data_IF_372024257292
#
_entry.id   IF_372024257292
#
_cell.length_a   1.000
_cell.length_b   1.000
_cell.length_c   1.000
_cell.angle_alpha   90.00
_cell.angle_beta   90.00
_cell.angle_gamma   90.00
#
_symmetry.space_group_name_H-M   'P 1'
#
loop_
_entity.id
_entity.type
_entity.pdbx_description
1 polymer ?
#
# COMPACT_ATOMS: atom_id res chain seq x y z
N UNK A 1 33.77 -8.33 -31.39
CA UNK A 1 32.32 -8.61 -31.08
C UNK A 1 31.92 -7.19 -31.41
N UNK A 2 31.27 -7.28 -31.98
CA UNK A 2 30.35 -5.73 -32.44
C UNK A 2 29.05 -6.23 -31.59
N UNK A 3 28.90 -5.49 -30.63
CA UNK A 3 27.71 -5.11 -29.91
C UNK A 3 26.24 -5.13 -31.10
N UNK A 4 25.12 -5.49 -30.57
CA UNK A 4 24.36 -5.69 -31.50
C UNK A 4 23.58 -4.69 -31.45
N UNK A 5 23.48 -3.62 -32.37
CA UNK A 5 22.28 -2.16 -32.21
C UNK A 5 21.02 -3.08 -32.63
N UNK A 6 20.25 -2.62 -31.21
CA UNK A 6 19.29 -2.75 -30.57
C UNK A 6 18.55 -1.50 -31.62
N UNK A 7 17.93 -1.44 -33.02
CA UNK A 7 17.16 -1.30 -33.74
C UNK A 7 15.95 -0.36 -33.40
N UNK A 8 15.90 1.10 -32.93
CA UNK A 8 15.05 1.29 -32.09
C UNK A 8 13.65 1.38 -33.01
N UNK A 9 12.78 1.32 -33.00
CA UNK A 9 11.18 1.33 -32.95
C UNK A 9 10.73 2.55 -33.62
N UNK A 10 10.33 2.86 -34.74
CA UNK A 10 10.36 4.13 -35.16
C UNK A 10 9.11 4.39 -34.74
N UNK A 11 9.01 5.97 -34.14
CA UNK A 11 7.89 6.41 -33.34
C UNK A 11 6.72 6.39 -34.16
N UNK A 12 6.58 6.29 -34.86
CA UNK A 12 5.47 6.78 -36.37
C UNK A 12 4.59 5.00 -36.48
N UNK A 13 5.36 3.87 -36.06
CA UNK A 13 5.02 2.58 -36.43
C UNK A 13 4.10 2.34 -35.42
N UNK A 14 4.83 2.74 -33.75
CA UNK A 14 4.38 2.80 -32.61
C UNK A 14 2.73 3.67 -32.34
N UNK A 15 3.09 4.89 -33.14
CA UNK A 15 2.00 5.53 -33.43
C UNK A 15 0.20 4.61 -33.96
N UNK A 16 0.99 4.44 -35.65
CA UNK A 16 0.01 3.19 -36.13
C UNK A 16 -0.68 2.35 -35.46
N UNK A 17 0.01 2.14 -34.69
CA UNK A 17 -0.51 0.67 -34.40
C UNK A 17 -1.59 1.25 -32.81
N UNK A 18 -0.77 2.22 -32.21
CA UNK A 18 -1.62 2.40 -30.73
C UNK A 18 -3.40 2.98 -31.56
N UNK A 19 -3.10 3.96 -33.00
CA UNK A 19 -4.05 4.33 -34.08
C UNK A 19 -4.99 3.24 -34.19
N UNK A 20 -4.75 2.25 -34.35
CA UNK A 20 -5.58 0.95 -35.02
C UNK A 20 -5.90 0.04 -33.60
N UNK A 21 -5.15 -0.38 -32.78
CA UNK A 21 -5.56 -0.93 -31.71
C UNK A 21 -7.16 -0.06 -31.06
N UNK A 22 -6.86 1.28 -30.79
CA UNK A 22 -7.85 2.16 -30.30
C UNK A 22 -8.83 2.11 -31.16
N UNK A 23 -8.94 2.05 -32.19
CA UNK A 23 -10.11 1.84 -33.31
C UNK A 23 -10.86 0.69 -33.13
N UNK A 24 -9.68 -0.56 -32.96
CA UNK A 24 -10.08 -1.64 -32.53
C UNK A 24 -10.96 -1.64 -31.41
N UNK A 25 -10.36 -0.99 -30.32
CA UNK A 25 -11.07 -1.62 -28.93
C UNK A 25 -12.46 -0.55 -28.87
N UNK A 26 -12.64 0.73 -29.69
CA UNK A 26 -13.62 1.11 -29.82
C UNK A 26 -15.12 0.58 -30.04
N UNK A 27 -14.87 -0.08 -31.53
CA UNK A 27 -15.61 -0.78 -32.29
C UNK A 27 -15.82 -1.67 -31.41
N UNK A 28 -15.41 -2.53 -30.43
CA UNK A 28 -15.75 -3.94 -29.40
C UNK A 28 -16.37 -3.36 -28.69
N UNK A 29 -16.50 -2.23 -28.01
CA UNK A 29 -16.92 -1.86 -26.57
C UNK A 29 -17.81 -0.89 -27.11
N UNK A 30 -19.25 -1.00 -27.08
CA UNK A 30 -20.18 -0.07 -27.52
C UNK A 30 -20.87 0.26 -26.08
N UNK A 31 -21.24 -0.86 -25.37
CA UNK A 31 -21.46 -1.02 -24.13
C UNK A 31 -20.70 0.09 -23.20
N UNK A 32 -19.20 -0.13 -22.95
CA UNK A 32 -18.88 0.45 -22.28
C UNK A 32 -18.61 1.94 -22.72
N UNK A 33 -18.57 2.19 -24.23
CA UNK A 33 -18.92 3.61 -24.21
C UNK A 33 -20.00 4.64 -24.36
N UNK A 34 -21.17 3.52 -24.05
CA UNK A 34 -22.10 4.37 -23.40
C UNK A 34 -22.26 4.35 -21.92
N UNK A 35 -21.56 3.36 -21.30
CA UNK A 35 -21.31 3.76 -19.79
C UNK A 35 -20.59 4.79 -19.07
N UNK A 36 -19.47 4.83 -20.08
CA UNK A 36 -18.59 6.15 -19.26
C UNK A 36 -19.23 7.27 -20.52
N UNK A 37 -19.93 7.42 -21.19
CA UNK A 37 -20.64 8.84 -21.59
C UNK A 37 -21.64 9.55 -20.71
N UNK A 38 -22.49 8.35 -19.76
CA UNK A 38 -23.11 8.04 -18.44
C UNK A 38 -22.70 8.36 -17.33
N UNK A 39 -21.49 8.27 -17.33
CA UNK A 39 -21.05 8.24 -16.02
C UNK A 39 -19.64 9.47 -15.74
N UNK A 40 -19.34 9.96 -16.70
CA UNK A 40 -19.31 11.66 -16.82
C UNK A 40 -20.04 12.64 -16.66
N UNK A 41 -21.22 12.54 -16.31
CA UNK A 41 -22.35 13.57 -15.93
C UNK A 41 -22.46 13.45 -14.59
N UNK A 42 -21.94 12.39 -14.03
CA UNK A 42 -22.40 12.01 -12.54
C UNK A 42 -20.71 12.03 -11.48
N UNK A 43 -19.78 11.68 -12.21
CA UNK A 43 -18.49 11.70 -11.73
C UNK A 43 -17.03 12.48 -12.27
N UNK A 44 -16.49 13.13 -10.75
CA UNK A 44 -15.14 13.33 -11.70
C UNK A 44 -14.42 12.23 -12.16
N UNK A 45 -14.28 13.09 -13.59
CA UNK A 45 -12.98 11.88 -14.73
C UNK A 45 -13.79 11.18 -14.98
N UNK A 46 -15.85 11.08 -14.64
CA UNK A 46 -16.22 9.99 -15.83
C UNK A 46 -16.23 8.82 -14.70
N UNK A 47 -15.13 8.24 -14.10
CA UNK A 47 -14.92 7.23 -13.10
C UNK A 47 -15.00 7.52 -11.58
N UNK A 48 -15.48 6.19 -10.78
CA UNK A 48 -15.95 6.30 -9.64
C UNK A 48 -14.33 6.85 -8.65
N UNK A 49 -13.40 6.25 -9.20
CA UNK A 49 -11.80 7.15 -8.09
C UNK A 49 -10.98 7.64 -9.64
N UNK A 50 -10.68 8.57 -9.26
CA UNK A 50 -10.35 9.00 -10.70
C UNK A 50 -8.57 8.46 -11.19
N UNK A 51 -7.92 7.70 -10.73
CA UNK A 51 -6.85 6.95 -11.16
C UNK A 51 -7.55 5.48 -11.64
N UNK A 52 -8.92 5.48 -12.00
CA UNK A 52 -9.50 4.65 -12.71
C UNK A 52 -9.15 4.97 -14.35
N UNK A 53 -9.12 6.94 -14.72
CA UNK A 53 -8.86 7.25 -15.71
C UNK A 53 -7.95 7.11 -16.70
N UNK A 54 -7.04 6.60 -15.71
CA UNK A 54 -5.27 6.51 -16.25
C UNK A 54 -4.71 5.13 -16.99
N UNK A 55 -5.71 4.36 -16.86
CA UNK A 55 -5.98 3.21 -17.79
C UNK A 55 -5.35 3.65 -19.49
N UNK A 56 -4.61 3.23 -19.70
CA UNK A 56 -4.42 3.55 -21.43
C UNK A 56 -5.09 2.86 -22.23
N UNK A 57 -6.55 2.89 -21.67
CA UNK A 57 -6.98 2.12 -22.58
C UNK A 57 -8.36 3.34 -23.78
N UNK A 58 -8.42 3.70 -24.87
CA UNK A 58 -9.90 4.81 -25.32
C UNK A 58 -10.80 4.92 -24.34
N UNK A 59 -11.32 4.20 -23.94
CA UNK A 59 -12.56 4.29 -22.39
C UNK A 59 -12.26 3.49 -21.56
N UNK A 60 -12.61 3.43 -20.26
CA UNK A 60 -12.90 2.50 -19.12
C UNK A 60 -13.87 1.29 -19.61
N UNK A 61 -13.41 0.17 -19.31
CA UNK A 61 -13.90 -0.84 -19.44
C UNK A 61 -14.99 -0.90 -18.00
N UNK A 62 -15.68 -1.69 -18.35
CA UNK A 62 -17.23 -1.96 -17.74
C UNK A 62 -17.36 -2.78 -16.91
N UNK A 63 -16.96 -3.75 -15.57
CA UNK A 63 -17.01 -5.09 -15.47
C UNK A 63 -18.19 -5.39 -14.79
N UNK A 64 -18.80 -6.32 -15.65
CA UNK A 64 -19.73 -7.09 -15.41
C UNK A 64 -20.22 -8.20 -14.13
N UNK A 65 -18.76 -8.60 -14.50
CA UNK A 65 -19.06 -10.11 -13.13
C UNK A 65 -17.07 -10.68 -13.59
N UNK A 66 -16.59 -10.89 -12.16
CA UNK A 66 -15.54 -11.35 -12.46
C UNK A 66 -15.27 -12.71 -10.93
N UNK A 67 -14.58 -13.69 -11.36
CA UNK A 67 -14.48 -14.84 -10.98
C UNK A 67 -13.17 -15.52 -10.93
N UNK A 68 -12.68 -15.77 -9.98
CA UNK A 68 -11.15 -15.95 -10.18
C UNK A 68 -10.32 -15.34 -10.42
N UNK A 69 -9.37 -15.85 -11.99
CA UNK A 69 -8.86 -14.64 -12.28
C UNK A 69 -9.31 -14.18 -13.69
N UNK A 70 -10.22 -14.15 -13.70
CA UNK A 70 -11.47 -13.50 -15.01
C UNK A 70 -12.04 -12.85 -14.81
N UNK A 71 -12.41 -11.53 -15.63
CA UNK A 71 -13.34 -11.06 -15.55
C UNK A 71 -14.20 -10.90 -16.77
N UNK A 72 -15.46 -10.67 -17.51
CA UNK A 72 -16.29 -10.58 -18.40
C UNK A 72 -16.41 -8.42 -18.13
N UNK A 73 -16.57 -7.88 -19.08
CA UNK A 73 -16.44 -6.99 -19.12
C UNK A 73 -18.21 -6.55 -19.72
N UNK A 74 -18.99 -5.04 -19.43
CA UNK A 74 -20.27 -4.92 -20.17
C UNK A 74 -20.82 -5.52 -21.56
N UNK A 75 -19.30 -5.46 -22.59
CA UNK A 75 -19.52 -5.70 -23.99
C UNK A 75 -19.68 -6.94 -24.06
N UNK A 76 -19.35 -8.21 -23.03
CA UNK A 76 -19.52 -9.61 -22.79
C UNK A 76 -17.93 -10.54 -23.30
N UNK A 77 -17.36 -9.06 -23.31
CA UNK A 77 -15.76 -9.78 -23.48
C UNK A 77 -14.93 -10.38 -22.27
N UNK A 78 -14.57 -11.32 -22.53
CA UNK A 78 -13.82 -12.73 -21.07
C UNK A 78 -11.91 -11.90 -20.94
N UNK A 79 -11.70 -11.81 -20.44
CA UNK A 79 -10.11 -11.34 -19.89
C UNK A 79 -9.56 -11.70 -18.36
N UNK A 80 -8.74 -12.11 -18.51
CA UNK A 80 -7.70 -12.60 -17.79
C UNK A 80 -7.16 -11.58 -16.81
N UNK A 81 -7.58 -11.54 -15.79
CA UNK A 81 -6.84 -10.39 -15.16
C UNK A 81 -5.70 -10.25 -14.33
N UNK A 82 -4.60 -9.89 -15.20
CA UNK A 82 -3.09 -10.08 -14.32
C UNK A 82 -3.05 -8.69 -13.39
N UNK A 83 -4.17 -7.95 -13.05
CA UNK A 83 -4.14 -6.67 -12.06
C UNK A 83 -4.97 -7.57 -10.92
N UNK A 84 -5.58 -8.46 -10.92
CA UNK A 84 -6.37 -8.65 -9.82
C UNK A 84 -6.48 -7.55 -8.76
N UNK A 85 -7.43 -6.39 -9.31
CA UNK A 85 -7.77 -5.04 -8.43
C UNK A 85 -6.23 -4.62 -8.05
N UNK A 86 -5.55 -4.82 -8.33
CA UNK A 86 -3.99 -3.68 -7.34
C UNK A 86 -4.03 -4.76 -6.56
N UNK A 87 -3.77 -6.19 -6.74
CA UNK A 87 -3.29 -7.21 -5.74
C UNK A 87 -4.43 -7.62 -4.82
N UNK A 88 -5.56 -6.41 -4.59
CA UNK A 88 -6.96 -6.80 -3.91
C UNK A 88 -7.48 -8.09 -4.02
N UNK A 89 -7.71 -8.96 -5.09
CA UNK A 89 -7.94 -9.72 -5.44
C UNK A 89 -7.20 -10.92 -5.42
N UNK A 90 -6.06 -10.90 -4.51
CA UNK A 90 -4.76 -11.69 -4.92
C UNK A 90 -5.22 -13.54 -4.87
N UNK A 91 -6.73 -13.44 -3.78
CA UNK A 91 -7.14 -14.82 -3.94
C UNK A 91 -7.92 -15.32 -5.01
N UNK A 92 -8.08 -14.46 -6.44
CA UNK A 92 -8.91 -14.43 -6.92
C UNK A 92 -10.10 -13.99 -6.77
N UNK A 93 -10.99 -12.96 -8.01
CA UNK A 93 -12.36 -12.44 -7.47
C UNK A 93 -13.35 -13.46 -6.60
N UNK A 94 -13.97 -13.00 -6.26
CA UNK A 94 -15.18 -13.61 -5.76
C UNK A 94 -15.11 -14.91 -5.08
N UNK A 95 -13.96 -15.23 -3.84
CA UNK A 95 -13.86 -16.56 -3.23
C UNK A 95 -14.75 -16.92 -2.74
N UNK A 96 -15.35 -18.18 -2.77
CA UNK A 96 -16.18 -18.41 -2.12
C UNK A 96 -16.86 -18.63 -0.58
N UNK A 97 -15.17 -18.57 -0.08
CA UNK A 97 -15.64 -18.19 1.62
C UNK A 97 -16.08 -17.37 2.33
N UNK A 98 -15.32 -15.78 1.35
CA UNK A 98 -16.04 -14.56 1.80
C UNK A 98 -17.23 -14.38 0.82
N UNK A 99 -17.82 -14.50 -0.26
CA UNK A 99 -18.91 -14.57 -0.75
C UNK A 99 -20.39 -15.38 0.37
N UNK A 100 -19.65 -16.68 0.54
CA UNK A 100 -20.90 -17.10 1.63
C UNK A 100 -20.81 -16.75 3.27
N UNK A 101 -19.67 -15.60 3.44
CA UNK A 101 -19.60 -15.02 4.78
C UNK A 101 -20.31 -13.92 4.62
N UNK A 102 -20.67 -13.36 3.56
CA UNK A 102 -20.99 -11.58 2.86
C UNK A 102 -22.43 -12.29 2.81
N UNK A 103 -23.04 -13.06 2.17
CA UNK A 103 -24.55 -13.00 2.21
C UNK A 103 -24.90 -13.90 3.59
N UNK A 104 -24.40 -14.39 4.25
CA UNK A 104 -24.61 -14.60 5.62
C UNK A 104 -25.26 -13.35 6.80
N UNK A 105 -24.02 -12.71 6.75
CA UNK A 105 -23.78 -11.29 7.26
C UNK A 105 -25.05 -10.13 6.57
N UNK A 106 -25.14 -10.29 5.34
CA UNK A 106 -26.03 -9.66 4.67
C UNK A 106 -27.53 -9.26 5.80
N UNK A 107 -27.46 -10.19 6.20
CA UNK A 107 -29.48 -10.09 7.16
C UNK A 107 -29.27 -9.74 8.93
N UNK A 108 -27.86 -9.48 9.03
CA UNK A 108 -27.54 -9.15 10.77
C UNK A 108 -27.06 -7.80 10.46
N UNK A 109 -26.53 -7.24 10.12
CA UNK A 109 -25.96 -5.93 10.16
C UNK A 109 -24.60 -5.55 9.88
N UNK A 110 -23.77 -4.59 9.13
CA UNK A 110 -22.54 -4.20 8.80
C UNK A 110 -22.20 -3.38 9.51
N UNK A 111 -22.55 -2.49 10.28
CA UNK A 111 -22.21 -1.35 10.99
C UNK A 111 -22.66 -1.10 12.63
N UNK A 112 -22.47 -1.52 13.70
CA UNK A 112 -22.64 -2.10 14.55
C UNK A 112 -22.27 -0.61 15.58
N UNK A 113 -21.06 -0.45 15.44
CA UNK A 113 -20.41 0.37 16.29
C UNK A 113 -19.77 -0.29 17.96
N UNK A 114 -19.97 -1.12 17.77
CA UNK A 114 -19.79 -2.61 18.75
C UNK A 114 -18.78 -3.66 17.80
N UNK A 115 -17.88 -4.26 19.14
CA UNK A 115 -17.50 -5.25 18.63
C UNK A 115 -18.27 -6.70 18.41
N UNK A 116 -18.31 -7.37 17.53
CA UNK A 116 -18.91 -8.64 17.37
C UNK A 116 -18.06 -10.03 17.89
N UNK A 117 -18.38 -10.65 18.27
CA UNK A 117 -17.88 -11.90 18.83
C UNK A 117 -16.74 -12.58 17.74
N UNK A 118 -16.85 -11.63 16.32
CA UNK A 118 -15.86 -12.79 15.83
C UNK A 118 -14.27 -11.58 15.69
N UNK A 119 -14.45 -10.38 16.04
CA UNK A 119 -13.46 -10.02 16.76
C UNK A 119 -12.06 -10.46 17.55
N UNK A 120 -12.46 -11.30 18.21
CA UNK A 120 -11.84 -12.86 19.23
C UNK A 120 -11.35 -13.73 17.94
N UNK A 121 -11.90 -14.45 16.99
CA UNK A 121 -11.33 -14.81 16.09
C UNK A 121 -10.13 -14.18 14.93
N UNK A 122 -10.83 -13.33 14.80
CA UNK A 122 -9.78 -12.40 13.80
C UNK A 122 -8.60 -11.74 14.50
N UNK A 123 -8.69 -11.69 15.40
CA UNK A 123 -7.40 -11.05 16.34
C UNK A 123 -6.49 -12.22 16.76
N UNK A 124 -6.86 -13.33 17.19
CA UNK A 124 -6.12 -14.59 17.05
C UNK A 124 -5.40 -15.03 15.90
N UNK A 125 -6.11 -14.84 14.99
CA UNK A 125 -5.57 -15.36 13.31
C UNK A 125 -4.45 -14.17 13.24
N UNK A 126 -4.82 -12.95 13.27
CA UNK A 126 -3.80 -12.56 13.02
C UNK A 126 -2.18 -12.08 13.49
N UNK A 127 -2.46 -12.33 15.04
CA UNK A 127 -1.36 -12.34 15.70
C UNK A 127 -0.85 -13.96 15.62
N UNK A 128 -1.20 -15.08 15.38
CA UNK A 128 -0.94 -16.56 14.78
C UNK A 128 0.03 -16.43 14.18
N UNK A 129 -0.65 -15.60 12.80
CA UNK A 129 -0.21 -15.34 11.64
C UNK A 129 1.42 -14.63 11.27
N UNK A 130 1.03 -13.46 11.31
CA UNK A 130 1.74 -12.33 11.77
C UNK A 130 3.26 -12.31 12.80
N UNK A 131 2.79 -12.72 13.78
CA UNK A 131 3.44 -12.84 15.04
C UNK A 131 3.57 -11.13 15.98
N UNK A 132 2.33 -10.09 15.54
CA UNK A 132 2.13 -9.45 16.47
C UNK A 132 0.97 -9.50 17.14
N UNK A 133 1.44 -8.94 18.68
CA UNK A 133 -0.14 -9.52 19.65
C UNK A 133 -1.10 -8.95 19.92
N UNK A 134 -0.55 -7.51 19.28
CA UNK A 134 -2.45 -6.14 19.42
C UNK A 134 -2.34 -5.94 17.63
N UNK A 135 -3.49 -5.87 17.62
CA UNK A 135 -4.27 -5.78 16.35
C UNK A 135 -5.25 -4.31 15.90
N UNK A 136 -5.42 -3.42 15.39
CA UNK A 136 -6.17 -3.17 15.18
C UNK A 136 -7.12 -2.85 13.31
N UNK A 137 -8.21 -2.33 13.18
CA UNK A 137 -8.90 -2.50 12.02
C UNK A 137 -8.77 -1.03 11.26
N UNK A 138 -8.93 -1.32 10.05
CA UNK A 138 -8.89 0.07 9.72
C UNK A 138 -9.91 -0.42 8.36
N UNK A 139 -10.89 0.63 7.68
CA UNK A 139 -10.54 0.47 6.31
C UNK A 139 -10.31 0.50 4.97
N UNK A 140 -8.94 1.55 4.78
CA UNK A 140 -7.94 1.40 3.66
C UNK A 140 -6.63 1.38 4.39
N UNK A 141 -5.65 0.68 4.19
CA UNK A 141 -4.60 0.72 4.11
C UNK A 141 -3.56 2.16 4.41
N UNK A 142 -4.21 2.94 3.66
CA UNK A 142 -3.95 4.67 3.51
C UNK A 142 -4.20 4.66 5.46
N UNK A 143 -5.44 4.55 5.83
CA UNK A 143 -5.43 4.71 7.41
C UNK A 143 -5.30 3.96 7.98
N UNK A 144 -4.93 2.78 8.11
CA UNK A 144 -4.04 2.09 8.70
C UNK A 144 -2.58 2.64 9.20
N UNK A 145 -1.60 3.15 7.92
CA UNK A 145 -1.17 3.44 8.56
C UNK A 145 -0.70 4.84 8.54
N UNK A 146 -2.05 6.31 8.40
CA UNK A 146 -1.93 7.21 8.52
C UNK A 146 -2.02 7.14 10.46
N UNK A 147 -2.70 6.15 11.24
CA UNK A 147 -2.79 5.58 12.41
C UNK A 147 -1.61 4.98 13.02
N UNK A 148 -0.90 4.27 12.29
CA UNK A 148 0.23 4.08 12.83
C UNK A 148 1.56 4.84 12.85
N UNK A 149 1.47 6.01 11.69
CA UNK A 149 2.12 7.41 12.64
C UNK A 149 2.24 8.13 13.29
N UNK A 150 0.83 8.13 13.65
CA UNK A 150 0.43 9.11 14.36
C UNK A 150 0.62 8.59 15.96
N UNK A 151 0.45 7.15 15.93
CA UNK A 151 0.88 6.20 17.09
C UNK A 151 2.50 6.38 17.55
N UNK A 152 3.14 6.04 16.41
CA UNK A 152 5.33 6.31 16.31
C UNK A 152 5.06 7.77 16.66
N UNK A 153 4.45 8.94 16.42
CA UNK A 153 4.54 10.29 16.48
C UNK A 153 4.03 10.28 17.96
N UNK A 154 3.21 9.89 18.57
CA UNK A 154 2.66 10.11 20.06
C UNK A 154 3.70 9.35 21.23
N UNK A 155 3.84 8.12 20.83
CA UNK A 155 5.20 6.89 21.82
C UNK A 155 6.67 7.77 21.69
N UNK A 156 6.93 8.41 20.83
CA UNK A 156 8.41 8.65 20.62
C UNK A 156 8.57 10.07 20.68
N UNK A 157 7.72 10.83 21.12
CA UNK A 157 7.52 12.39 20.97
C UNK A 157 8.39 12.81 19.89
N UNK A 158 8.42 12.34 18.60
CA UNK A 158 9.48 13.03 17.45
C UNK A 158 8.25 13.39 16.20
N UNK A 159 8.59 14.09 15.45
CA UNK A 159 7.82 14.21 14.52
C UNK A 159 7.92 13.61 13.16
N UNK A 160 9.70 13.54 12.91
CA UNK A 160 9.98 12.76 11.45
C UNK A 160 9.50 11.47 11.29
N UNK A 161 9.48 11.08 10.18
CA UNK A 161 10.00 9.84 9.50
C UNK A 161 10.28 9.76 8.35
N UNK A 162 10.97 8.40 8.33
CA UNK A 162 12.19 8.14 7.30
C UNK A 162 11.44 7.72 6.68
N UNK A 163 11.49 7.44 4.92
CA UNK A 163 10.69 6.54 3.67
C UNK A 163 12.02 5.83 2.78
N UNK A 164 11.45 5.39 1.63
CA UNK A 164 12.47 5.38 0.57
C UNK A 164 11.78 5.71 -0.40
N UNK A 165 12.94 5.58 -1.37
CA UNK A 165 12.63 6.84 -3.11
C UNK A 165 11.78 5.77 -3.41
N UNK A 166 10.74 6.42 -3.87
CA UNK A 166 9.43 5.69 -4.89
C UNK A 166 9.00 4.38 -4.05
N UNK A 167 8.57 4.92 -2.89
CA UNK A 167 7.68 4.36 -2.47
C UNK A 167 6.29 4.92 -2.40
N UNK A 168 5.58 4.03 -2.32
CA UNK A 168 3.67 4.60 -2.21
C UNK A 168 3.15 3.67 -0.92
N UNK A 169 2.11 4.90 0.02
CA UNK A 169 2.03 4.03 1.68
C UNK A 169 0.41 4.35 1.47
N UNK A 170 -0.39 4.13 0.47
CA UNK A 170 -1.12 4.95 0.02
C UNK A 170 -1.59 6.72 0.37
N UNK A 171 -2.77 7.12 0.52
CA UNK A 171 -2.61 8.82 0.09
C UNK A 171 -2.33 9.61 1.16
N UNK A 172 -1.34 9.56 2.24
CA UNK A 172 -1.17 9.83 3.12
C UNK A 172 -0.05 11.31 3.20
N UNK A 173 -0.16 12.11 2.90
CA UNK A 173 1.04 13.36 2.59
C UNK A 173 2.45 12.89 2.95
N UNK A 174 2.42 12.73 4.26
CA UNK A 174 3.49 12.42 4.87
C UNK A 174 4.91 11.71 3.97
N UNK A 175 4.04 10.84 3.26
CA UNK A 175 5.33 10.44 2.81
C UNK A 175 5.25 10.50 1.12
N UNK A 176 4.83 11.36 0.64
CA UNK A 176 5.02 12.33 -1.01
C UNK A 176 6.16 12.67 -0.96
N UNK A 177 7.59 12.71 -0.80
CA UNK A 177 8.80 13.03 -0.82
C UNK A 177 9.64 12.22 -1.72
N UNK A 178 10.27 12.75 -2.58
CA UNK A 178 11.66 12.23 -3.27
C UNK A 178 13.18 12.58 -2.88
N UNK A 179 13.75 11.94 -3.63
CA UNK A 179 14.83 12.52 -3.73
C UNK A 179 15.55 13.09 -4.84
N UNK A 180 15.88 14.08 -5.14
CA UNK A 180 16.44 15.15 -6.50
C UNK A 180 17.12 13.63 -7.00
N UNK A 181 16.38 13.74 -8.67
CA UNK A 181 16.63 12.65 -9.72
C UNK A 181 18.34 12.88 -10.56
N UNK A 182 18.73 13.75 -10.03
CA UNK A 182 20.06 14.07 -10.70
C UNK A 182 21.18 14.02 -9.80
N UNK A 183 20.49 14.55 -7.86
CA UNK A 183 21.68 14.25 -7.17
C UNK A 183 21.22 14.03 -5.59
N UNK A 184 21.29 12.56 -5.71
CA UNK A 184 20.88 11.74 -4.25
C UNK A 184 20.71 11.90 -2.79
N UNK A 185 22.40 13.21 -3.10
CA UNK A 185 22.70 13.71 -1.82
C UNK A 185 21.81 15.56 -1.47
N UNK A 186 21.07 15.79 -2.67
CA UNK A 186 20.60 17.08 -2.19
C UNK A 186 19.30 16.63 -1.25
N UNK A 187 19.21 17.65 -0.15
CA UNK A 187 17.79 17.51 0.70
C UNK A 187 16.48 16.86 -0.34
N UNK A 188 15.91 16.00 0.44
CA UNK A 188 14.41 15.76 0.36
C UNK A 188 13.76 16.82 -0.36
N UNK A 189 12.35 16.56 -1.50
CA UNK A 189 11.94 17.09 -2.31
C UNK A 189 10.82 16.64 -2.29
N UNK A 190 9.61 17.73 -2.22
CA UNK A 190 8.36 17.24 -1.99
C UNK A 190 7.83 16.53 -3.77
N UNK A 191 7.21 15.61 -3.59
CA UNK A 191 6.56 14.50 -5.14
C UNK A 191 6.10 16.08 -5.70
N UNK A 192 6.47 15.62 -7.45
CA UNK A 192 6.16 17.14 -8.54
C UNK A 192 4.73 16.71 -8.69
N UNK A 193 4.67 15.46 -8.72
CA UNK A 193 2.93 15.33 -9.17
C UNK A 193 1.57 15.55 -8.25
N UNK A 194 2.05 15.82 -7.08
CA UNK A 194 0.90 16.07 -5.73
C UNK A 194 0.41 17.22 -5.75
N UNK A 195 -0.78 17.66 -5.86
CA UNK A 195 -2.27 18.72 -5.70
C UNK A 195 -2.37 19.47 -4.81
N UNK A 196 -2.15 20.48 -4.41
CA UNK A 196 -3.03 20.86 -3.36
C UNK A 196 -2.06 20.62 -2.00
N UNK A 197 -0.75 20.73 -1.50
CA UNK A 197 -0.46 20.32 -0.13
C UNK A 197 -0.19 21.44 0.49
N UNK A 198 -0.88 21.38 1.69
CA UNK A 198 -0.92 22.30 2.61
C UNK A 198 0.08 23.32 2.80
N UNK A 199 1.14 22.42 3.32
CA UNK A 199 2.55 22.36 3.60
C UNK A 199 4.03 21.84 3.38
N UNK A 200 5.18 22.36 3.58
CA UNK A 200 6.01 21.41 2.86
C UNK A 200 6.29 20.41 3.95
N UNK A 201 6.23 19.28 2.90
CA UNK A 201 5.94 18.09 3.71
C UNK A 201 7.61 17.62 4.07
N UNK A 202 8.64 17.82 3.55
CA UNK A 202 10.16 17.83 3.63
C UNK A 202 10.20 18.24 5.27
N UNK A 203 9.52 19.00 5.83
CA UNK A 203 9.62 19.34 7.33
C UNK A 203 9.42 18.48 8.16
N UNK A 204 8.78 17.50 7.77
CA UNK A 204 8.05 16.44 8.62
C UNK A 204 8.39 14.96 8.08
N UNK A 205 9.41 14.56 6.57
CA UNK A 205 9.89 13.56 6.38
C UNK A 205 10.76 13.67 5.45
N UNK A 206 11.70 12.48 5.46
CA UNK A 206 13.00 12.44 4.64
C UNK A 206 13.04 11.41 3.93
N UNK A 207 14.05 11.03 2.87
CA UNK A 207 13.96 9.99 1.86
C UNK A 207 15.37 9.64 1.63
N UNK A 208 15.63 8.02 1.40
CA UNK A 208 17.28 7.55 0.97
C UNK A 208 16.65 6.51 -0.14
N UNK A 209 17.73 6.35 -0.83
CA UNK A 209 17.34 5.31 -1.66
C UNK A 209 17.09 4.04 -1.07
N UNK A 210 16.75 3.01 -1.09
CA UNK A 210 16.32 1.48 -1.01
C UNK A 210 17.90 0.99 -1.12
N UNK A 211 17.85 0.23 -0.47
CA UNK A 211 19.56 -0.88 0.20
C UNK A 211 20.37 0.12 0.20
N UNK A 212 20.86 1.20 1.01
CA UNK A 212 21.79 2.58 1.20
C UNK A 212 21.88 1.98 2.76
N UNK A 213 22.06 1.41 3.54
CA UNK A 213 22.17 1.50 5.03
C UNK A 213 22.79 2.32 5.39
N UNK A 214 23.87 2.81 4.64
CA UNK A 214 24.50 3.46 5.14
C UNK A 214 24.15 5.22 5.31
N UNK A 215 23.18 5.69 3.95
CA UNK A 215 22.40 7.01 4.49
C UNK A 215 21.39 6.93 5.67
N UNK A 216 20.82 5.47 5.84
CA UNK A 216 19.61 5.17 6.95
C UNK A 216 20.14 5.43 8.39
N UNK A 217 21.51 4.90 8.74
CA UNK A 217 22.51 5.61 9.30
C UNK A 217 22.67 6.42 9.79
N UNK A 218 23.56 7.15 8.91
CA UNK A 218 23.49 8.77 8.89
C UNK A 218 22.16 9.18 9.53
N UNK A 219 21.18 9.03 9.01
CA UNK A 219 19.83 10.11 9.19
C UNK A 219 19.32 9.91 10.67
N UNK A 220 19.31 8.16 10.56
CA UNK A 220 19.07 8.35 12.43
C UNK A 220 19.50 8.61 13.51
N UNK A 221 20.52 8.84 13.27
CA UNK A 221 22.07 9.12 14.42
C UNK A 221 21.79 10.07 14.68
N UNK A 222 20.70 11.23 14.40
CA UNK A 222 20.35 12.72 15.17
C UNK A 222 19.54 12.45 15.92
N UNK A 223 18.46 11.07 16.17
CA UNK A 223 17.50 10.58 16.60
C UNK A 223 16.00 11.31 16.76
N UNK A 224 15.81 12.03 15.19
CA UNK A 224 14.47 13.08 15.12
C UNK A 224 13.59 12.47 14.51
N UNK A 225 14.13 10.71 14.31
CA UNK A 225 12.86 9.87 13.16
C UNK A 225 11.99 9.51 14.35
N UNK A 226 10.66 9.51 14.19
CA UNK A 226 9.52 8.60 15.00
C UNK A 226 9.42 7.19 14.39
N UNK A 227 9.91 7.03 13.31
CA UNK A 227 9.46 5.61 12.57
C UNK A 227 10.43 5.30 10.56
N UNK A 228 10.76 4.40 10.74
CA UNK A 228 10.89 3.97 9.34
C UNK A 228 9.93 3.79 9.04
N UNK A 229 9.07 3.78 7.76
CA UNK A 229 8.15 3.25 6.83
C UNK A 229 8.68 2.59 5.63
N UNK A 230 8.31 1.51 5.54
CA UNK A 230 8.72 0.46 4.52
C UNK A 230 7.51 -0.43 3.99
N UNK A 231 8.05 -0.52 2.62
CA UNK A 231 7.94 -2.40 2.10
C UNK A 231 8.71 -2.46 2.55
N UNK A 232 8.80 -3.98 3.14
CA UNK A 232 10.16 -5.08 2.80
C UNK A 232 10.19 -5.29 1.75
N UNK A 233 9.76 -5.21 0.44
CA UNK A 233 10.92 -5.08 -0.64
C UNK A 233 9.95 -4.11 -1.72
N UNK A 234 10.22 -3.39 -2.12
CA UNK A 234 9.33 -1.98 -3.17
C UNK A 234 8.53 -2.73 -3.77
N UNK A 235 6.85 -2.53 -4.22
CA UNK A 235 6.71 -2.64 -5.15
C UNK A 235 5.93 -1.63 -6.31
N UNK A 236 5.97 0.02 -5.92
CA UNK A 236 5.56 1.03 -6.53
C UNK A 236 6.60 1.45 -7.83
N UNK A 237 7.53 0.78 -7.70
CA UNK A 237 8.85 1.49 -8.34
C UNK A 237 9.67 0.68 -9.67
N UNK A 238 8.67 -0.73 -9.70
CA UNK A 238 9.65 -1.86 -10.16
C UNK A 238 9.34 -2.96 -8.66
N UNK A 239 9.69 -4.19 -8.66
CA UNK A 239 10.22 -4.78 -8.11
C UNK A 239 11.65 -4.68 -7.48
N UNK A 240 11.70 -4.44 -6.61
CA UNK A 240 13.28 -3.52 -5.80
C UNK A 240 13.22 -4.66 -4.85
N UNK A 241 14.17 -5.70 -4.41
CA UNK A 241 14.07 -6.59 -3.48
C UNK A 241 14.99 -5.84 -2.62
N UNK A 242 15.05 -6.35 -1.06
CA UNK A 242 16.14 -6.04 0.13
C UNK A 242 17.19 -6.90 -0.29
N UNK A 243 18.51 -6.18 -0.26
CA UNK A 243 20.09 -6.79 -0.64
C UNK A 243 20.06 -7.93 0.83
N UNK A 244 21.13 -8.71 0.42
CA UNK A 244 21.51 -9.58 1.70
C UNK A 244 21.68 -8.60 3.07
N UNK A 245 20.71 -9.09 3.93
CA UNK A 245 20.97 -8.54 5.09
C UNK A 245 20.65 -6.72 5.15
N UNK A 246 20.06 -6.14 4.29
CA UNK A 246 19.68 -4.50 4.38
C UNK A 246 18.46 -4.54 5.24
N UNK A 247 17.20 -5.80 5.82
CA UNK A 247 16.59 -5.80 6.40
C UNK A 247 16.47 -5.90 8.11
N UNK A 248 17.82 -6.62 8.28
CA UNK A 248 18.56 -6.84 9.49
C UNK A 248 19.02 -5.97 10.11
N UNK A 249 19.68 -5.30 9.21
CA UNK A 249 20.64 -4.22 9.24
C UNK A 249 20.12 -3.20 9.61
N UNK A 250 19.13 -2.49 9.03
CA UNK A 250 17.94 -1.48 9.11
C UNK A 250 16.84 -1.64 10.08
N UNK A 251 16.89 -3.03 10.99
CA UNK A 251 16.52 -2.96 12.31
C UNK A 251 17.30 -2.72 13.46
N UNK A 252 18.50 -3.10 13.13
CA UNK A 252 18.90 -2.66 13.93
C UNK A 252 19.67 -1.55 13.99
N UNK A 253 19.59 -0.87 13.09
CA UNK A 253 19.52 1.29 12.94
C UNK A 253 18.72 1.32 13.78
N UNK A 254 17.55 1.04 13.90
CA UNK A 254 16.32 1.21 14.17
C UNK A 254 16.52 1.47 15.94
N UNK A 255 16.42 -0.05 16.20
CA UNK A 255 17.04 -0.44 17.60
C UNK A 255 17.87 0.29 18.49
N UNK A 256 18.86 0.94 17.79
CA UNK A 256 19.86 1.80 18.37
C UNK A 256 19.66 3.69 18.62
N UNK A 257 18.51 3.70 17.44
CA UNK A 257 18.62 5.08 18.14
C UNK A 257 16.55 4.99 18.24
N UNK A 258 15.81 4.27 19.25
CA UNK A 258 14.88 4.35 19.52
C UNK A 258 13.90 4.52 18.53
N UNK A 259 13.99 4.65 17.22
CA UNK A 259 13.11 4.55 16.07
C UNK A 259 12.48 3.27 15.64
N UNK A 260 10.97 3.69 15.35
CA UNK A 260 10.11 2.44 15.17
C UNK A 260 9.80 2.00 13.62
N UNK A 261 10.76 0.48 13.35
CA UNK A 261 10.19 0.07 12.09
C UNK A 261 9.28 -0.89 12.06
N UNK A 262 8.41 0.46 10.90
CA UNK A 262 6.77 -0.24 10.33
C UNK A 262 7.29 -0.94 8.98
N UNK A 263 6.83 -2.22 9.02
CA UNK A 263 6.40 -2.42 7.61
C UNK A 263 5.05 -2.81 6.98
N UNK A 264 5.18 -1.63 6.00
CA UNK A 264 3.77 -2.01 4.96
C UNK A 264 3.72 -3.36 3.85
N UNK A 265 3.36 -4.19 4.36
CA UNK A 265 2.98 -6.05 3.73
C UNK A 265 1.75 -5.80 3.00
N UNK A 266 1.10 -4.34 2.42
CA UNK A 266 -0.02 -4.53 1.89
C UNK A 266 0.44 -4.95 0.41
N UNK A 267 1.24 -4.80 -0.29
CA UNK A 267 1.35 -5.73 -1.61
C UNK A 267 2.24 -7.38 -1.50
N UNK A 268 3.12 -7.12 -0.20
CA UNK A 268 4.20 -8.11 0.23
C UNK A 268 4.00 -9.04 0.88
N UNK A 269 2.28 -9.09 1.80
CA UNK A 269 1.21 -10.13 1.98
C UNK A 269 1.33 -11.67 1.50
N UNK A 270 1.63 -11.63 0.30
CA UNK A 270 1.70 -13.00 -0.67
C UNK A 270 2.97 -13.65 -1.06
N UNK A 271 4.28 -12.91 -0.09
CA UNK A 271 5.30 -13.06 -0.15
C UNK A 271 5.89 -14.75 0.32
N UNK A 272 4.63 -14.80 1.46
CA UNK A 272 5.17 -16.09 2.56
C UNK A 272 3.79 -15.72 3.09
N UNK A 273 3.51 -17.40 4.24
CA UNK A 273 2.55 -17.43 4.95
C UNK A 273 2.52 -16.58 6.04
N UNK A 274 3.45 -15.75 6.40
CA UNK A 274 3.36 -14.32 7.47
C UNK A 274 3.92 -13.08 6.40
N UNK A 275 3.68 -13.16 5.55
CA UNK A 275 4.00 -12.21 4.54
C UNK A 275 5.67 -12.15 4.14
N UNK A 276 5.87 -10.78 3.95
CA UNK A 276 7.66 -11.19 3.64
C UNK A 276 8.55 -10.68 5.50
N UNK A 277 7.61 -10.54 6.09
CA UNK A 277 7.79 -10.12 7.66
C UNK A 277 8.11 -11.71 8.30
N UNK A 278 7.25 -12.58 7.58
CA UNK A 278 7.63 -13.73 8.22
C UNK A 278 9.09 -14.25 7.79
N UNK A 279 9.12 -14.19 6.52
CA UNK A 279 11.40 -14.47 5.70
C UNK A 279 12.12 -13.65 6.32
N UNK A 280 11.21 -12.56 7.28
CA UNK A 280 12.97 -11.83 8.09
C UNK A 280 12.53 -12.40 9.29
N UNK A 281 11.65 -12.55 9.51
CA UNK A 281 11.35 -13.64 11.64
C UNK A 281 12.21 -14.81 10.64
N UNK A 282 11.92 -16.03 10.28
CA UNK A 282 12.64 -17.33 9.82
C UNK A 282 14.21 -16.94 9.74
N UNK A 283 14.56 -15.93 8.56
CA UNK A 283 15.80 -16.07 8.19
C UNK A 283 16.89 -15.41 9.17
N UNK A 284 16.28 -13.87 9.74
CA UNK A 284 17.02 -13.06 10.78
C UNK A 284 16.59 -12.84 11.96
N UNK A 285 15.56 -13.53 12.75
CA UNK A 285 15.18 -13.15 13.81
C UNK A 285 14.75 -12.69 14.29
N UNK A 286 14.24 -11.30 13.83
CA UNK A 286 13.21 -10.34 14.40
C UNK A 286 11.82 -10.19 13.17
N UNK A 287 10.73 -9.32 13.93
CA UNK A 287 10.26 -8.64 14.05
C UNK A 287 9.84 -6.92 13.76
N UNK A 288 9.38 -6.46 13.13
CA UNK A 288 8.84 -4.75 13.15
C UNK A 288 8.47 -4.18 14.37
N UNK A 289 8.31 -3.83 14.21
CA UNK A 289 7.19 -2.62 15.65
C UNK A 289 5.90 -3.07 15.22
N UNK A 290 5.78 -2.36 14.38
CA UNK A 290 4.49 -2.35 13.70
C UNK A 290 4.29 -3.26 12.39
N UNK A 291 3.16 -3.82 11.98
CA UNK A 291 3.24 -4.44 10.30
C UNK A 291 1.43 -3.80 9.86
N UNK A 292 1.41 -3.52 8.98
CA UNK A 292 0.35 -2.68 8.21
C UNK A 292 0.21 -3.53 6.99
N UNK A 293 -1.40 -4.15 6.76
CA UNK A 293 -1.92 -4.89 5.90
C UNK A 293 -2.89 -4.61 5.38
N UNK A 294 -3.35 -4.69 3.73
CA UNK A 294 -4.32 -3.86 3.18
C UNK A 294 -4.94 -5.00 2.61
N UNK A 295 -5.39 -4.20 1.09
CA UNK A 295 -6.15 -5.10 0.12
C UNK A 295 -6.17 -6.71 -0.07
N UNK A 296 -5.31 -7.33 -0.14
CA UNK A 296 -6.48 -8.80 0.17
C UNK A 296 -5.95 -9.32 1.68
N UNK A 297 -5.90 -8.65 2.31
CA UNK A 297 -6.70 -9.31 4.16
C UNK A 297 -7.65 -9.64 4.32
N UNK A 298 -8.73 -8.78 3.59
CA UNK A 298 -10.10 -9.50 3.67
C UNK A 298 -10.78 -10.29 2.33
N UNK A 299 -9.92 -11.00 1.97
CA UNK A 299 -10.13 -11.65 0.48
C UNK A 299 -11.16 -11.01 -0.64
N UNK A 300 -10.29 -9.38 -0.66
CA UNK A 300 -11.11 -8.33 -1.77
C UNK A 300 -11.86 -7.79 -1.25
N UNK A 301 -12.59 -8.11 0.13
CA UNK A 301 -13.47 -6.85 0.65
C UNK A 301 -12.40 -5.28 1.33
N UNK A 302 -12.65 -4.31 1.27
CA UNK A 302 -12.26 -3.17 1.62
C UNK A 302 -11.81 -3.54 3.32
N UNK A 303 -10.75 -3.64 3.67
CA UNK A 303 -10.36 -3.43 5.06
C UNK A 303 -8.68 -3.35 4.91
N UNK A 304 -8.04 -2.88 5.95
CA UNK A 304 -6.88 -3.44 6.46
C UNK A 304 -6.95 -3.26 7.94
N UNK A 305 -5.27 -3.67 8.41
CA UNK A 305 -5.17 -3.57 9.57
C UNK A 305 -3.80 -3.43 10.01
N UNK A 306 -3.62 -2.74 11.41
CA UNK A 306 -2.22 -2.58 11.67
C UNK A 306 -2.00 -3.43 13.14
N UNK A 307 -1.14 -4.24 13.03
CA UNK A 307 -0.17 -4.96 13.76
C UNK A 307 0.47 -4.23 14.95
N UNK A 308 0.85 -4.19 16.07
CA UNK A 308 1.94 -3.51 17.24
C UNK A 308 2.51 -4.98 18.12
N UNK A 309 3.88 -4.27 18.19
CA UNK A 309 4.52 -5.12 19.26
C UNK A 309 3.80 -4.54 20.68
N UNK A 310 4.33 -5.86 21.68
CA UNK A 310 4.24 -5.56 23.10
C UNK A 310 4.66 -4.44 23.47
N UNK A 311 5.67 -3.87 23.56
CA UNK A 311 6.44 -2.87 23.45
C UNK A 311 5.69 -1.46 23.03
N UNK A 312 5.33 -1.76 21.57
CA UNK A 312 4.58 -0.24 21.51
C UNK A 312 3.14 -0.12 21.81
N UNK A 313 2.60 -1.47 22.21
CA UNK A 313 1.30 -1.26 22.56
C UNK A 313 1.13 -0.78 23.86
N UNK A 314 2.38 -1.11 25.14
CA UNK A 314 2.32 -0.54 26.57
C UNK A 314 2.72 0.58 26.17
N UNK A 315 3.93 1.49 25.53
CA UNK A 315 3.62 2.61 25.11
C UNK A 315 2.54 3.28 24.94
N UNK A 316 1.51 3.18 23.64
CA UNK A 316 0.61 3.34 23.18
C UNK A 316 -0.35 3.56 24.17
N UNK A 317 -0.77 2.56 24.99
CA UNK A 317 -1.91 2.33 26.45
C UNK A 317 -1.49 3.41 26.92
N UNK A 318 0.06 3.78 27.64
CA UNK A 318 0.57 5.25 28.56
C UNK A 318 0.22 6.35 28.18
N UNK A 319 0.14 6.74 26.82
CA UNK A 319 0.21 7.56 25.99
C UNK A 319 -1.18 7.72 25.95
N UNK A 320 -2.06 7.08 25.79
CA UNK A 320 -3.64 7.18 25.81
C UNK A 320 -4.26 7.57 27.16
N UNK A 321 -3.71 6.90 28.45
CA UNK A 321 -4.10 7.09 29.55
C UNK A 321 -2.95 8.65 30.03
N UNK A 322 -2.54 9.06 29.68
CA UNK A 322 -1.81 10.51 30.02
C UNK A 322 -2.58 11.56 29.23
N UNK A 323 -3.20 11.02 28.35
CA UNK A 323 -3.95 12.26 26.86
C UNK A 323 -5.04 13.08 27.87
N UNK A 324 -5.40 14.21 27.57
CA UNK A 324 -6.46 14.50 28.36
C UNK A 324 -7.91 13.95 27.96
N UNK A 325 -8.70 13.88 28.74
CA UNK A 325 -9.85 12.45 28.95
C UNK A 325 -11.13 13.69 27.48
N UNK A 326 -11.76 12.84 27.13
CA UNK A 326 -12.21 13.15 25.86
C UNK A 326 -11.88 12.87 24.42
N UNK A 327 -10.67 12.71 24.42
CA UNK A 327 -9.88 12.40 22.78
C UNK A 327 -10.29 10.68 22.45
N UNK A 328 -10.71 10.39 21.67
CA UNK A 328 -10.80 9.77 20.59
C UNK A 328 -9.61 9.93 19.57
N UNK A 329 -8.18 9.61 19.46
CA UNK A 329 -7.60 9.84 18.29
C UNK A 329 -7.34 9.03 17.58
#
# INVERSE_FOLDING_TARGET
>A
MSEPHSKSIPSTRIQDMIARESAAFLNQHPKSIALAEQTQKNFLFGVPLHWMADWNTPVPLFVERAQGAEFTCADGHRFIDFCLGDTGAMFGHSPAPVAKVLQSQSTQGYTTMLPTADAAAAGRALSERFGLPYWQMATTATDANRFALRWARAITGRKKLLVFNGCYHGTIDDVFVDLDAHDASAPATMRASLLGQVYDLTQFSDVVEFNDIEAVKEKLANHEFACVLTEPALTNCGMVLPAEGFLRELRAACDATDTLLIFDETHTISAGYSGYTGICHEQDGFLPDMIIAGKAIAGGIPCAVYGMSESVAKRARAAKEAAPAGHSG
#
